data_IF_324262811991
#
_entry.id   IF_324262811991
#
_cell.length_a   1.000
_cell.length_b   1.000
_cell.length_c   1.000
_cell.angle_alpha   90.00
_cell.angle_beta   90.00
_cell.angle_gamma   90.00
#
_symmetry.space_group_name_H-M   'P 1'
#
loop_
_entity.id
_entity.type
_entity.pdbx_description
1 polymer ?
#
# COMPACT_ATOMS: atom_id res chain seq x y z
N UNK A 1 -20.41 12.56 -13.56
CA UNK A 1 -20.26 11.00 -14.66
C UNK A 1 -19.05 11.89 -15.83
N UNK A 2 -19.76 12.66 -16.73
CA UNK A 2 -18.08 13.03 -18.12
C UNK A 2 -17.36 13.79 -17.38
N UNK A 3 -17.18 14.00 -16.68
CA UNK A 3 -15.65 14.58 -15.98
C UNK A 3 -14.81 13.94 -15.26
N UNK A 4 -15.42 12.63 -15.00
CA UNK A 4 -14.84 11.37 -13.92
C UNK A 4 -14.54 10.50 -14.84
N UNK A 5 -15.32 10.39 -15.95
CA UNK A 5 -14.68 9.27 -16.74
C UNK A 5 -13.24 9.92 -17.92
N UNK A 6 -13.50 11.31 -17.90
CA UNK A 6 -12.50 12.20 -19.11
C UNK A 6 -11.17 12.10 -17.84
N UNK A 7 -10.99 12.29 -16.65
CA UNK A 7 -9.92 11.68 -15.90
C UNK A 7 -9.81 10.58 -15.90
N UNK A 8 -10.74 9.55 -15.96
CA UNK A 8 -10.41 8.17 -15.53
C UNK A 8 -9.52 7.88 -17.06
N UNK A 9 -10.06 8.67 -18.30
CA UNK A 9 -9.62 8.21 -20.03
C UNK A 9 -8.19 8.55 -19.76
N UNK A 10 -7.75 9.92 -18.96
CA UNK A 10 -6.13 10.45 -19.15
C UNK A 10 -5.27 9.83 -18.07
N UNK A 11 -5.49 9.43 -17.46
CA UNK A 11 -4.96 8.62 -16.20
C UNK A 11 -4.60 7.13 -16.66
N UNK A 12 -5.74 6.44 -17.28
CA UNK A 12 -5.44 4.84 -18.05
C UNK A 12 -4.52 5.08 -19.16
N UNK A 13 -4.98 6.70 -20.38
CA UNK A 13 -4.38 6.58 -21.24
C UNK A 13 -2.57 6.73 -21.08
N UNK A 14 -2.32 6.80 -19.59
CA UNK A 14 -0.81 7.64 -19.25
C UNK A 14 -0.21 6.37 -18.53
N UNK A 15 -1.25 5.65 -18.20
CA UNK A 15 -0.69 4.37 -17.62
C UNK A 15 -0.12 3.20 -18.77
N UNK A 16 -1.26 3.18 -20.04
CA UNK A 16 -1.18 2.67 -21.08
C UNK A 16 -0.20 2.81 -21.45
N UNK A 17 0.58 3.72 -22.20
CA UNK A 17 1.27 4.55 -22.76
C UNK A 17 3.10 3.82 -22.28
N UNK A 18 2.55 4.13 -20.92
CA UNK A 18 4.08 3.62 -19.73
C UNK A 18 4.44 2.12 -20.23
N UNK A 19 3.18 0.97 -19.95
CA UNK A 19 3.36 -0.47 -20.71
C UNK A 19 3.79 -0.84 -21.76
N UNK A 20 3.49 -0.29 -23.27
CA UNK A 20 4.12 -0.83 -23.97
C UNK A 20 5.17 -0.55 -24.46
N UNK A 21 6.14 -0.31 -23.95
CA UNK A 21 8.00 -0.17 -24.21
C UNK A 21 8.78 -1.49 -23.20
N UNK A 22 7.93 -2.55 -23.39
CA UNK A 22 9.05 -3.58 -23.54
C UNK A 22 8.92 -4.91 -23.92
N UNK A 23 9.28 -5.33 -25.22
CA UNK A 23 8.98 -6.88 -25.70
C UNK A 23 9.89 -7.84 -25.14
N UNK A 24 9.82 -9.13 -25.14
CA UNK A 24 9.82 -10.55 -24.67
C UNK A 24 11.13 -10.65 -24.34
N UNK A 25 11.14 -11.86 -23.58
CA UNK A 25 11.68 -13.06 -23.17
C UNK A 25 13.24 -12.93 -22.69
N UNK A 26 13.30 -12.83 -21.23
CA UNK A 26 14.30 -13.99 -20.63
C UNK A 26 13.76 -14.18 -18.87
N UNK A 27 13.27 -15.33 -18.67
CA UNK A 27 12.99 -15.77 -17.32
C UNK A 27 14.15 -16.26 -16.40
N UNK A 28 14.22 -16.67 -15.64
CA UNK A 28 14.65 -17.22 -14.52
C UNK A 28 16.00 -17.85 -14.44
N UNK A 29 17.21 -16.99 -14.12
CA UNK A 29 18.09 -17.50 -13.44
C UNK A 29 19.65 -16.57 -13.55
N UNK A 30 19.43 -15.35 -12.49
CA UNK A 30 20.12 -14.78 -11.62
C UNK A 30 19.80 -13.85 -10.90
N UNK A 31 19.72 -14.02 -9.69
CA UNK A 31 19.51 -13.51 -8.36
C UNK A 31 20.34 -13.23 -8.04
N UNK A 32 21.78 -13.17 -7.77
CA UNK A 32 22.57 -12.43 -7.27
C UNK A 32 24.06 -11.64 -8.56
N UNK A 33 23.67 -10.55 -8.29
CA UNK A 33 25.00 -9.61 -8.91
C UNK A 33 24.45 -8.64 -9.96
N UNK A 34 23.63 -8.21 -9.91
CA UNK A 34 23.81 -6.77 -11.30
C UNK A 34 23.02 -5.72 -10.83
N UNK A 35 24.29 -4.61 -9.90
CA UNK A 35 24.30 -3.52 -9.62
C UNK A 35 23.04 -2.73 -9.68
N UNK A 36 22.80 -2.83 -8.43
CA UNK A 36 22.02 -1.29 -7.92
C UNK A 36 22.58 -0.47 -8.24
N UNK A 37 22.61 0.36 -9.66
CA UNK A 37 22.49 1.53 -10.39
C UNK A 37 21.72 2.38 -9.36
N UNK A 38 21.75 2.58 -7.78
CA UNK A 38 21.29 4.05 -7.33
C UNK A 38 20.67 4.70 -8.46
N UNK A 39 19.58 4.94 -8.75
CA UNK A 39 18.62 5.99 -9.80
C UNK A 39 19.25 7.49 -8.60
N UNK A 40 20.02 8.19 -8.52
CA UNK A 40 20.01 9.40 -7.91
C UNK A 40 18.75 10.29 -8.26
N UNK A 41 17.69 10.03 -7.44
CA UNK A 41 16.63 10.89 -7.43
C UNK A 41 16.63 12.00 -6.87
N UNK A 42 17.22 13.28 -7.67
CA UNK A 42 17.28 14.13 -7.27
C UNK A 42 16.38 15.32 -6.70
N UNK A 43 15.39 14.65 -6.42
CA UNK A 43 14.12 15.31 -6.14
C UNK A 43 14.46 15.51 -4.60
N UNK A 44 14.84 16.76 -4.42
CA UNK A 44 14.77 16.91 -2.66
C UNK A 44 14.25 17.42 -1.90
N UNK A 45 12.47 17.10 -2.39
CA UNK A 45 11.44 17.17 -1.51
C UNK A 45 10.95 16.24 -0.98
N UNK A 46 11.30 14.95 -0.81
CA UNK A 46 11.09 13.67 -0.36
C UNK A 46 11.28 13.70 1.17
N UNK A 47 10.24 14.17 2.50
CA UNK A 47 10.39 14.13 3.55
C UNK A 47 10.16 12.61 4.32
N UNK A 48 10.94 12.16 5.27
CA UNK A 48 10.89 10.63 5.67
C UNK A 48 10.13 11.30 7.19
N UNK A 49 8.73 10.80 7.14
CA UNK A 49 8.12 11.42 8.42
C UNK A 49 7.80 9.57 9.34
N UNK A 50 8.11 9.65 10.21
CA UNK A 50 7.90 8.72 11.36
C UNK A 50 6.87 8.64 12.57
N UNK A 51 5.48 8.17 12.62
CA UNK A 51 4.28 8.02 13.36
C UNK A 51 4.90 7.69 14.88
N UNK A 52 5.77 8.37 15.45
CA UNK A 52 6.10 8.04 17.01
C UNK A 52 5.05 8.62 18.25
N UNK A 53 4.39 9.26 18.16
CA UNK A 53 2.99 9.30 18.53
C UNK A 53 2.31 8.38 18.16
N UNK A 54 1.74 8.41 17.36
CA UNK A 54 0.33 6.86 16.99
C UNK A 54 1.39 5.20 17.46
N UNK A 55 2.61 4.90 17.80
CA UNK A 55 3.39 4.14 17.73
C UNK A 55 2.93 4.29 19.32
N UNK A 56 2.83 5.14 20.03
CA UNK A 56 3.44 5.34 22.24
C UNK A 56 1.93 5.32 22.27
N UNK A 57 1.08 5.24 21.12
CA UNK A 57 -0.12 6.00 21.50
C UNK A 57 -1.37 4.76 21.36
N UNK A 58 -1.35 4.38 19.90
CA UNK A 58 -2.19 3.36 19.37
C UNK A 58 -1.16 2.24 19.21
N UNK A 59 -0.15 2.00 19.50
CA UNK A 59 0.52 0.66 19.30
C UNK A 59 0.85 0.22 17.50
N UNK A 60 1.11 1.87 16.62
CA UNK A 60 1.13 1.53 15.57
C UNK A 60 2.45 1.08 15.14
N UNK A 61 2.93 0.21 15.09
CA UNK A 61 4.38 -0.34 15.40
C UNK A 61 4.34 -1.17 14.20
N UNK A 62 5.93 -1.46 13.51
CA UNK A 62 6.14 -2.54 12.76
C UNK A 62 6.60 -3.67 13.24
N UNK A 63 7.05 -4.73 13.28
CA UNK A 63 6.93 -6.19 13.06
C UNK A 63 8.03 -6.03 14.39
N UNK A 64 9.12 -5.21 14.94
CA UNK A 64 10.04 -5.44 15.74
C UNK A 64 9.51 -4.07 16.67
N UNK A 65 8.52 -3.45 16.44
CA UNK A 65 7.77 -2.60 17.46
C UNK A 65 8.55 -0.86 17.45
N UNK A 66 9.21 -0.62 15.88
CA UNK A 66 9.54 0.37 15.49
C UNK A 66 8.45 1.33 15.14
N UNK A 67 8.35 2.37 15.22
CA UNK A 67 7.27 3.27 14.74
C UNK A 67 7.31 3.01 13.26
N UNK A 68 6.27 3.06 12.21
CA UNK A 68 5.79 2.71 11.05
C UNK A 68 5.76 4.76 10.89
N UNK A 69 5.43 4.45 9.40
CA UNK A 69 6.15 5.67 8.88
C UNK A 69 5.98 5.79 7.04
N UNK A 70 6.31 7.13 6.61
CA UNK A 70 6.03 6.91 5.14
C UNK A 70 6.97 8.21 4.67
N UNK A 71 7.51 8.06 3.31
CA UNK A 71 8.46 9.32 2.87
C UNK A 71 6.86 10.16 1.89
N UNK A 72 7.13 11.60 1.95
CA UNK A 72 6.15 12.30 1.37
C UNK A 72 6.48 13.23 0.68
N UNK A 73 6.01 13.36 -0.52
CA UNK A 73 6.45 15.17 -1.43
C UNK A 73 5.69 15.92 -1.73
N UNK A 74 5.83 16.99 -1.01
CA UNK A 74 4.41 17.76 -1.14
C UNK A 74 4.06 18.89 -2.49
N UNK A 75 3.45 18.78 -3.06
CA UNK A 75 3.13 19.80 -4.19
C UNK A 75 3.84 20.80 -4.06
N UNK A 76 3.61 21.84 -4.86
CA UNK A 76 4.65 23.29 -4.75
C UNK A 76 3.79 24.11 -4.82
N UNK A 77 3.60 25.43 -3.91
CA UNK A 77 3.24 26.05 -4.07
C UNK A 77 2.81 27.06 -5.28
N UNK A 78 2.02 26.85 -5.93
CA UNK A 78 1.78 27.76 -7.35
C UNK A 78 1.80 29.23 -6.69
N UNK A 79 2.95 30.35 -6.89
CA UNK A 79 2.98 31.43 -6.28
C UNK A 79 1.92 32.17 -7.29
N UNK A 80 1.44 31.61 -8.92
CA UNK A 80 0.12 32.40 -9.55
C UNK A 80 -1.09 32.30 -9.58
N UNK A 81 -1.77 32.83 -8.23
CA UNK A 81 -3.19 32.73 -8.19
C UNK A 81 -4.33 33.11 -9.28
N UNK A 82 -3.56 33.01 -10.49
CA UNK A 82 -4.17 33.10 -11.61
C UNK A 82 -5.28 32.28 -12.10
N UNK A 83 -4.67 30.68 -12.09
CA UNK A 83 -5.20 29.68 -12.69
C UNK A 83 -6.14 29.28 -11.94
N UNK A 84 -7.98 29.14 -11.91
CA UNK A 84 -8.82 28.38 -11.16
C UNK A 84 -8.85 26.42 -10.97
N UNK A 85 -7.73 25.88 -11.42
CA UNK A 85 -7.76 24.90 -11.76
C UNK A 85 -6.75 23.81 -11.23
N UNK A 86 -5.91 24.22 -9.44
CA UNK A 86 -5.43 24.08 -8.78
C UNK A 86 -6.07 22.85 -7.81
N UNK A 87 -6.24 21.68 -8.46
CA UNK A 87 -6.62 20.71 -7.55
C UNK A 87 -5.70 20.20 -6.76
N UNK A 88 -6.52 20.04 -5.63
CA UNK A 88 -5.57 19.65 -4.20
C UNK A 88 -5.63 17.99 -4.42
N UNK A 89 -4.56 17.47 -5.29
CA UNK A 89 -4.78 16.17 -5.99
C UNK A 89 -3.21 15.47 -5.20
N UNK A 90 -4.14 13.89 -4.73
CA UNK A 90 -3.01 12.99 -3.74
C UNK A 90 -2.74 11.92 -4.51
N UNK A 91 -1.60 11.25 -4.27
CA UNK A 91 -1.22 9.99 -4.44
C UNK A 91 -0.61 9.09 -3.03
N UNK A 92 -1.29 8.21 -2.91
CA UNK A 92 -1.28 7.51 -1.49
C UNK A 92 -0.96 6.12 -1.96
N UNK A 93 0.80 5.73 -2.20
CA UNK A 93 1.22 4.49 -2.32
C UNK A 93 2.14 3.75 -1.69
N UNK A 94 1.35 2.78 -1.75
CA UNK A 94 1.74 1.82 -0.66
C UNK A 94 2.99 0.85 -1.13
N UNK A 95 3.87 0.57 -0.19
CA UNK A 95 5.22 -0.20 -0.78
C UNK A 95 4.88 -1.73 -1.12
N UNK A 96 4.99 -2.17 -1.64
CA UNK A 96 5.10 -4.08 -1.39
C UNK A 96 6.15 -4.86 -1.00
N UNK A 97 6.14 -5.99 -1.30
CA UNK A 97 7.73 -7.01 -0.34
C UNK A 97 7.23 -7.88 0.03
N UNK A 98 6.22 -8.28 -0.36
CA UNK A 98 5.39 -9.90 0.23
C UNK A 98 4.67 -9.97 1.56
N UNK A 99 4.82 -11.07 2.06
CA UNK A 99 4.33 -11.41 3.38
C UNK A 99 5.53 -12.13 4.19
N UNK A 100 4.78 -12.53 5.20
CA UNK A 100 5.53 -13.32 6.11
C UNK A 100 4.35 -14.62 6.42
N UNK A 101 4.75 -15.40 6.47
CA UNK A 101 4.13 -17.43 6.33
C UNK A 101 3.88 -17.97 7.76
N UNK A 102 4.66 -17.49 8.75
CA UNK A 102 4.81 -18.33 9.88
C UNK A 102 5.22 -17.37 10.96
N UNK A 103 5.35 -17.32 12.36
CA UNK A 103 5.44 -16.40 13.66
C UNK A 103 7.27 -16.18 13.09
N UNK A 104 7.74 -17.60 13.13
CA UNK A 104 9.28 -17.65 12.99
C UNK A 104 9.95 -16.86 11.24
N UNK A 105 8.83 -16.84 10.47
CA UNK A 105 9.41 -16.09 9.38
C UNK A 105 9.21 -14.63 9.61
N UNK A 106 8.25 -13.98 10.39
CA UNK A 106 8.05 -12.87 10.60
C UNK A 106 8.91 -12.68 11.51
N UNK A 107 9.44 -12.84 12.51
CA UNK A 107 10.44 -12.60 13.50
C UNK A 107 12.43 -12.51 12.43
N UNK A 108 12.23 -13.72 11.65
CA UNK A 108 13.24 -13.26 10.90
C UNK A 108 13.23 -11.95 10.16
N UNK A 109 11.99 -11.72 9.61
CA UNK A 109 11.54 -10.57 8.94
C UNK A 109 11.79 -8.73 9.26
N UNK A 110 10.95 -9.39 10.61
CA UNK A 110 11.76 -7.67 11.75
C UNK A 110 12.41 -7.33 11.86
N UNK A 111 14.06 -7.78 11.33
CA UNK A 111 14.89 -7.47 11.37
C UNK A 111 15.78 -7.18 10.06
N UNK A 112 14.56 -7.00 9.27
CA UNK A 112 14.92 -5.82 7.68
C UNK A 112 14.04 -4.67 7.46
N UNK A 113 14.14 -4.15 6.35
CA UNK A 113 13.67 -3.20 6.24
C UNK A 113 12.15 -3.45 6.03
N UNK A 114 11.89 -4.51 5.48
CA UNK A 114 10.00 -4.93 5.84
C UNK A 114 9.65 -5.49 6.87
N UNK A 115 10.35 -5.26 8.11
CA UNK A 115 10.26 -5.09 9.51
C UNK A 115 10.34 -4.80 10.84
N UNK A 116 10.85 -3.36 10.09
CA UNK A 116 11.51 -2.46 10.98
C UNK A 116 12.03 -1.04 10.25
N UNK A 117 11.86 0.30 11.17
CA UNK A 117 11.75 1.46 10.79
C UNK A 117 13.44 1.95 10.77
N UNK A 118 13.72 0.91 11.73
CA UNK A 118 15.37 1.71 12.25
C UNK A 118 16.17 1.63 11.01
N UNK A 119 15.94 1.01 9.43
CA UNK A 119 16.92 0.84 8.84
C UNK A 119 16.35 2.04 7.42
N UNK A 120 15.32 2.75 8.03
CA UNK A 120 14.98 3.61 6.56
C UNK A 120 15.47 4.90 6.37
N UNK A 121 16.41 5.04 5.17
CA UNK A 121 17.29 6.28 5.62
C UNK A 121 16.27 7.14 5.46
N UNK A 122 17.34 8.89 5.38
CA UNK A 122 16.86 10.15 5.31
C UNK A 122 15.81 10.47 4.38
N UNK A 123 16.35 9.77 2.82
CA UNK A 123 15.43 10.18 1.71
C UNK A 123 14.84 8.94 1.34
N UNK A 124 14.04 9.21 0.35
CA UNK A 124 13.13 8.57 -0.42
C UNK A 124 14.41 7.69 -1.54
N UNK A 125 14.55 6.12 -1.52
CA UNK A 125 15.40 5.25 -2.33
C UNK A 125 14.48 3.90 -2.71
N UNK A 126 13.38 4.03 -3.31
CA UNK A 126 13.10 3.22 -3.59
C UNK A 126 12.22 2.84 -4.75
N UNK A 127 12.35 2.12 -5.62
CA UNK A 127 11.96 2.56 -7.34
C UNK A 127 10.68 1.48 -7.85
N UNK A 128 10.00 1.47 -6.41
CA UNK A 128 8.01 0.96 -6.80
C UNK A 128 7.55 2.65 -7.19
N UNK A 129 6.37 2.39 -8.11
CA UNK A 129 5.78 3.43 -8.52
C UNK A 129 6.86 4.78 -8.84
N UNK A 130 8.04 4.33 -9.18
CA UNK A 130 8.88 5.77 -10.22
C UNK A 130 8.17 6.12 -11.15
N UNK A 131 7.65 5.49 -12.01
CA UNK A 131 6.45 6.05 -13.20
C UNK A 131 5.61 6.63 -12.72
N UNK A 132 4.99 6.66 -11.88
CA UNK A 132 4.06 7.73 -11.04
C UNK A 132 5.09 9.00 -11.01
N UNK A 133 5.80 8.82 -10.02
CA UNK A 133 6.40 9.88 -9.20
C UNK A 133 7.71 10.69 -10.59
N UNK A 134 7.88 9.96 -11.00
CA UNK A 134 8.75 11.03 -12.16
C UNK A 134 7.53 11.66 -13.72
N UNK A 135 6.65 11.10 -13.50
CA UNK A 135 6.32 11.46 -14.58
C UNK A 135 5.42 12.88 -14.41
N UNK A 136 4.98 13.62 -15.58
CA UNK A 136 5.19 15.07 -15.43
C UNK A 136 3.45 15.19 -15.11
N UNK A 137 2.69 14.16 -14.96
CA UNK A 137 1.34 14.13 -15.04
C UNK A 137 0.94 14.52 -13.24
N UNK A 138 2.21 13.78 -12.37
CA UNK A 138 2.25 13.92 -11.18
C UNK A 138 2.87 14.77 -10.30
N UNK A 139 3.54 15.50 -11.23
CA UNK A 139 4.53 16.86 -11.09
C UNK A 139 3.99 17.88 -9.68
N UNK A 140 2.64 18.40 -9.84
CA UNK A 140 2.27 19.24 -8.75
C UNK A 140 1.10 18.34 -7.89
N UNK A 141 1.07 17.02 -7.44
CA UNK A 141 0.63 16.27 -7.08
C UNK A 141 1.50 16.48 -5.43
N UNK A 142 0.50 15.87 -4.24
CA UNK A 142 1.19 15.66 -2.57
C UNK A 142 1.20 13.87 -3.52
N UNK A 143 2.36 13.65 -2.92
CA UNK A 143 2.53 12.30 -3.34
C UNK A 143 3.00 11.32 -1.75
N UNK A 144 2.66 10.27 -1.19
CA UNK A 144 2.96 9.83 0.01
C UNK A 144 3.14 8.22 -0.54
N UNK A 145 4.81 8.06 -0.31
CA UNK A 145 4.92 6.29 -0.05
C UNK A 145 4.91 6.03 1.00
N UNK A 146 3.89 5.06 1.51
CA UNK A 146 3.69 4.72 2.75
C UNK A 146 4.07 3.41 2.57
N UNK A 147 5.08 3.52 3.53
CA UNK A 147 6.42 2.30 3.87
C UNK A 147 5.76 1.25 4.50
N UNK A 148 6.68 -0.09 3.99
CA UNK A 148 5.46 -1.32 4.46
C UNK A 148 6.05 -2.10 5.56
N UNK A 149 5.90 -2.06 6.72
CA UNK A 149 6.48 -2.79 7.84
C UNK A 149 6.00 -3.86 8.62
N UNK A 150 4.26 -3.98 8.45
CA UNK A 150 3.69 -5.33 9.00
C UNK A 150 3.65 -6.04 8.58
N UNK A 151 4.16 -6.61 7.13
CA UNK A 151 3.78 -7.94 6.71
C UNK A 151 3.10 -8.53 6.41
N UNK A 152 1.49 -8.08 6.71
CA UNK A 152 0.19 -8.33 6.43
C UNK A 152 -0.53 -7.48 4.77
N UNK A 153 -0.18 -7.03 4.60
CA UNK A 153 -1.11 -5.70 3.77
C UNK A 153 -1.52 -5.00 4.66
N UNK A 154 -0.95 -4.50 5.86
CA UNK A 154 -2.08 -3.70 6.54
C UNK A 154 -3.28 -4.18 6.90
N UNK A 155 -3.37 -5.64 7.41
CA UNK A 155 -4.62 -6.24 7.36
C UNK A 155 -4.37 -6.47 8.95
N UNK A 156 -2.90 -6.57 9.67
CA UNK A 156 -2.97 -7.74 11.30
C UNK A 156 -3.49 -6.00 12.23
N UNK A 157 -4.15 -6.59 13.02
CA UNK A 157 -4.53 -6.56 14.22
C UNK A 157 -4.98 -7.08 15.31
N UNK A 158 -3.33 -7.74 16.20
CA UNK A 158 -3.69 -8.61 17.64
C UNK A 158 -3.25 -7.65 18.82
N UNK A 159 -3.47 -7.77 19.78
CA UNK A 159 -4.03 -6.87 20.87
C UNK A 159 -2.22 -7.02 21.41
N UNK A 160 -1.75 -7.96 21.57
CA UNK A 160 -1.13 -8.38 22.10
C UNK A 160 0.57 -9.03 21.37
N UNK A 161 1.69 -8.42 21.79
CA UNK A 161 2.82 -9.28 21.15
C UNK A 161 2.81 -10.81 21.09
N UNK A 162 3.18 -11.49 19.94
CA UNK A 162 3.53 -12.61 20.08
C UNK A 162 4.87 -13.01 20.44
N UNK A 163 5.12 -13.76 21.05
CA UNK A 163 6.87 -13.77 22.05
C UNK A 163 6.78 -15.38 21.13
N UNK A 164 8.46 -15.28 19.94
CA UNK A 164 8.89 -16.28 19.28
C UNK A 164 10.55 -16.21 19.72
N UNK A 165 10.70 -17.08 20.41
CA UNK A 165 12.12 -17.58 20.60
C UNK A 165 12.39 -15.93 21.75
N UNK A 166 11.72 -15.69 22.29
CA UNK A 166 11.62 -15.00 23.47
C UNK A 166 12.13 -13.36 22.95
N UNK A 167 11.60 -13.08 21.75
CA UNK A 167 11.11 -11.83 21.60
C UNK A 167 9.78 -11.44 20.83
N UNK A 168 9.11 -10.50 21.04
CA UNK A 168 7.98 -9.85 20.48
C UNK A 168 8.09 -9.89 19.50
N UNK A 169 7.15 -10.24 18.60
CA UNK A 169 6.38 -9.61 17.37
C UNK A 169 5.23 -9.12 17.80
N UNK A 170 4.95 -7.78 16.47
CA UNK A 170 3.96 -7.25 16.70
C UNK A 170 2.88 -7.28 15.47
N UNK A 171 1.55 -7.75 15.10
CA UNK A 171 0.89 -7.73 14.05
C UNK A 171 0.33 -6.73 14.38
N UNK A 172 0.21 -5.62 13.42
CA UNK A 172 -0.15 -4.11 13.78
C UNK A 172 -0.95 -3.59 12.54
N UNK A 173 -0.59 -3.80 11.50
CA UNK A 173 -1.46 -3.48 10.11
C UNK A 173 -2.36 -2.26 9.78
N UNK A 174 -2.89 -2.94 10.41
CA UNK A 174 -4.56 -2.04 10.85
C UNK A 174 -4.55 -0.78 11.34
N UNK A 175 -3.39 -0.91 12.23
CA UNK A 175 -3.43 0.14 13.39
C UNK A 175 -2.46 1.17 12.88
N UNK A 176 -1.33 0.85 11.54
CA UNK A 176 -0.47 1.60 11.32
C UNK A 176 -1.37 2.21 9.88
N UNK A 177 -2.58 1.71 9.38
CA UNK A 177 -3.05 2.25 8.78
C UNK A 177 -4.05 3.24 8.96
N UNK A 178 -4.52 3.22 10.24
CA UNK A 178 -5.29 4.35 10.79
C UNK A 178 -4.37 5.54 11.04
N UNK A 179 -3.22 4.94 11.84
CA UNK A 179 -2.19 5.95 11.96
C UNK A 179 -1.89 6.69 10.39
N UNK A 180 -2.03 6.13 9.42
CA UNK A 180 -0.82 6.88 8.02
C UNK A 180 -2.46 7.68 7.99
N UNK A 181 -3.38 7.04 7.64
CA UNK A 181 -4.47 7.89 7.16
C UNK A 181 -5.20 9.69 8.12
N UNK A 182 -4.73 9.08 9.32
CA UNK A 182 -5.26 9.90 10.73
C UNK A 182 -3.77 11.14 10.28
N UNK A 183 -2.73 10.78 10.05
CA UNK A 183 -1.45 11.96 10.43
C UNK A 183 -1.57 12.89 8.57
N UNK A 184 -2.01 11.44 7.53
CA UNK A 184 -2.57 12.69 6.31
C UNK A 184 -3.46 13.43 6.37
N UNK A 185 -4.73 13.09 7.57
CA UNK A 185 -5.44 13.76 7.19
C UNK A 185 -5.54 14.94 8.20
N UNK A 186 -4.93 15.13 9.39
CA UNK A 186 -4.96 15.83 10.03
C UNK A 186 -3.75 17.02 10.36
N UNK A 187 -2.32 16.30 9.74
CA UNK A 187 -1.14 17.34 9.81
C UNK A 187 -0.83 17.19 8.35
N UNK A 188 -0.68 16.61 7.35
CA UNK A 188 -0.43 16.82 6.06
C UNK A 188 -1.38 17.70 5.09
N UNK A 189 -2.80 17.70 5.71
CA UNK A 189 -3.47 18.34 4.64
C UNK A 189 -4.60 17.61 3.68
N UNK A 190 -4.74 16.39 4.01
CA UNK A 190 -5.66 15.15 2.90
C UNK A 190 -7.01 15.22 2.68
N UNK A 191 -7.87 15.97 4.31
CA UNK A 191 -8.75 16.80 4.70
C UNK A 191 -9.28 17.51 3.32
N UNK A 192 -8.59 18.11 2.81
CA UNK A 192 -9.05 19.09 1.57
C UNK A 192 -8.62 18.92 0.07
N UNK A 193 -8.53 17.20 0.29
CA UNK A 193 -8.01 17.01 -1.36
C UNK A 193 -9.65 16.76 -2.10
N UNK A 194 -9.08 17.16 -3.27
CA UNK A 194 -9.92 17.06 -4.52
C UNK A 194 -10.18 15.84 -5.23
N UNK A 195 -8.92 15.39 -5.68
CA UNK A 195 -8.74 14.04 -5.92
C UNK A 195 -7.45 12.90 -5.24
N UNK A 196 -7.74 11.74 -5.23
CA UNK A 196 -6.99 10.81 -4.21
C UNK A 196 -7.03 9.92 -5.28
N UNK A 197 -5.39 9.26 -5.33
CA UNK A 197 -5.37 7.63 -5.98
C UNK A 197 -4.67 6.96 -5.18
N UNK A 198 -5.50 6.27 -4.59
CA UNK A 198 -5.11 5.04 -3.37
C UNK A 198 -4.32 3.63 -4.54
N UNK A 199 -3.11 3.34 -4.46
CA UNK A 199 -2.40 2.91 -4.89
C UNK A 199 -1.45 2.15 -4.48
N UNK A 200 -0.79 0.96 -4.88
CA UNK A 200 0.28 0.23 -4.43
C UNK A 200 0.84 -0.54 -5.41
N UNK A 201 1.98 -1.39 -4.86
CA UNK A 201 3.01 -2.34 -6.14
C UNK A 201 2.96 -3.62 -4.86
N UNK A 202 2.64 -4.62 -6.08
CA UNK A 202 3.15 -5.84 -5.48
C UNK A 202 2.24 -6.43 -3.91
N UNK A 203 2.34 -6.59 -3.35
CA UNK A 203 2.19 -6.70 -1.80
C UNK A 203 1.16 -5.00 -1.30
N UNK A 204 1.63 -4.11 -2.07
CA UNK A 204 0.92 -2.91 -1.51
C UNK A 204 -0.20 -2.55 -2.71
N UNK A 205 -0.08 -3.18 -3.72
CA UNK A 205 -1.02 -3.07 -4.95
C UNK A 205 -2.74 -4.00 -4.17
N UNK A 206 -2.48 -5.34 -3.57
CA UNK A 206 -3.29 -5.86 -2.78
C UNK A 206 -3.68 -4.57 -1.34
N UNK A 207 -3.22 -3.80 -0.90
CA UNK A 207 -3.30 -3.18 0.27
C UNK A 207 -4.15 -2.24 -0.73
N UNK A 208 -3.97 -1.76 -1.18
CA UNK A 208 -4.43 -0.92 -2.17
C UNK A 208 -6.39 -1.50 -2.49
N UNK A 209 -6.54 -2.37 -2.56
CA UNK A 209 -7.09 -3.43 -3.10
C UNK A 209 -8.22 -3.38 -1.90
N UNK A 210 -7.49 -4.09 -1.03
CA UNK A 210 -8.19 -4.42 0.29
C UNK A 210 -9.22 -3.14 1.19
N UNK A 211 -8.48 -2.25 1.26
CA UNK A 211 -8.80 -1.06 2.54
C UNK A 211 -9.09 0.06 1.54
N UNK A 212 -9.24 -0.26 -0.10
CA UNK A 212 -9.71 1.09 -0.82
C UNK A 212 -11.09 1.93 -0.30
N UNK A 213 -12.22 0.89 -0.38
CA UNK A 213 -13.56 1.41 0.43
C UNK A 213 -13.14 1.64 2.13
N UNK A 214 -12.83 1.07 2.54
CA UNK A 214 -12.34 1.64 3.89
C UNK A 214 -12.41 3.00 4.06
N UNK A 215 -11.11 3.37 3.32
CA UNK A 215 -9.93 4.52 3.06
C UNK A 215 -10.97 5.87 2.36
N UNK A 216 -11.98 5.52 1.36
CA UNK A 216 -13.11 6.42 0.92
C UNK A 216 -14.03 6.62 1.70
N UNK A 217 -14.50 5.68 2.69
CA UNK A 217 -15.61 6.12 3.40
C UNK A 217 -15.24 7.43 4.44
N UNK A 218 -14.02 6.41 4.87
CA UNK A 218 -13.30 7.10 5.92
C UNK A 218 -12.73 8.77 5.58
N UNK A 219 -12.23 8.93 4.65
CA UNK A 219 -12.47 10.22 3.56
C UNK A 219 -13.33 10.86 3.64
N UNK A 220 -14.61 10.32 2.90
CA UNK A 220 -15.82 11.37 2.43
C UNK A 220 -16.44 11.78 3.43
N UNK A 221 -16.04 11.57 4.95
CA UNK A 221 -16.36 12.67 6.20
C UNK A 221 -15.71 13.87 6.21
N UNK A 222 -14.25 14.11 5.91
CA UNK A 222 -13.47 14.95 5.39
C UNK A 222 -14.05 15.68 3.82
N UNK A 223 -13.97 15.09 3.20
CA UNK A 223 -13.55 15.77 1.71
C UNK A 223 -14.88 15.00 0.43
N UNK A 224 -16.48 15.22 1.12
CA UNK A 224 -17.61 14.22 0.84
C UNK A 224 -17.17 14.56 -1.03
N UNK A 225 -16.33 15.77 -1.51
CA UNK A 225 -17.00 16.03 -3.17
C UNK A 225 -15.36 15.37 -3.45
N UNK A 226 -15.01 14.64 -2.75
CA UNK A 226 -13.46 14.22 -3.63
C UNK A 226 -13.32 12.99 -4.46
N UNK A 227 -12.93 13.13 -5.57
CA UNK A 227 -12.97 11.41 -6.35
C UNK A 227 -11.65 10.61 -5.43
N UNK A 228 -12.28 9.40 -5.35
CA UNK A 228 -11.47 8.89 -4.64
C UNK A 228 -11.07 7.23 -6.04
N UNK A 229 -10.03 7.17 -6.53
CA UNK A 229 -9.54 6.04 -7.39
C UNK A 229 -8.33 5.22 -6.61
N UNK A 230 -8.41 3.85 -7.28
CA UNK A 230 -7.81 2.78 -7.12
C UNK A 230 -6.92 2.48 -7.92
N UNK A 231 -5.70 2.23 -7.68
CA UNK A 231 -4.78 1.69 -8.78
C UNK A 231 -3.99 0.19 -7.99
N UNK A 232 -4.31 -1.05 -8.01
CA UNK A 232 -3.45 -2.63 -8.04
C UNK A 232 -2.58 -2.49 -8.92
N UNK A 233 -1.26 -2.08 -8.86
CA UNK A 233 -0.10 -2.55 -9.40
C UNK A 233 0.23 -4.26 -9.37
N UNK A 234 0.62 -4.79 -10.26
CA UNK A 234 1.02 -5.94 -10.22
C UNK A 234 0.46 -6.92 -9.26
N UNK A 235 -0.35 -6.43 -8.75
CA UNK A 235 -1.33 -7.42 -8.32
C UNK A 235 -2.77 -7.69 -8.42
N UNK A 236 -3.15 -8.95 -9.23
CA UNK A 236 -4.69 -9.52 -9.15
C UNK A 236 -4.17 -10.83 -8.75
N UNK A 237 -3.54 -11.35 -7.87
CA UNK A 237 -3.87 -12.37 -7.37
C UNK A 237 -4.87 -13.57 -7.31
N UNK A 238 -4.92 -14.65 -7.72
CA UNK A 238 -5.72 -15.40 -8.45
C UNK A 238 -5.43 -16.69 -7.17
N UNK A 239 -6.75 -17.05 -6.73
CA UNK A 239 -6.55 -18.45 -5.49
C UNK A 239 -6.57 -20.05 -6.33
N UNK A 240 -5.49 -20.01 -6.97
CA UNK A 240 -5.22 -21.20 -7.65
C UNK A 240 -3.80 -21.64 -7.22
N UNK A 241 -3.22 -23.11 -7.36
CA UNK A 241 -2.33 -23.72 -7.59
C UNK A 241 -1.00 -23.15 -8.24
N UNK A 242 -0.10 -23.15 -7.76
CA UNK A 242 0.92 -22.99 -8.37
C UNK A 242 1.35 -23.99 -9.38
N UNK A 243 1.91 -23.89 -10.81
CA UNK A 243 2.15 -24.55 -11.69
C UNK A 243 2.95 -25.67 -11.62
N UNK A 244 4.10 -25.86 -10.36
CA UNK A 244 4.40 -27.06 -9.73
C UNK A 244 5.84 -26.28 -8.65
N UNK A 245 5.92 -27.08 -7.82
CA UNK A 245 6.74 -26.70 -6.80
C UNK A 245 6.40 -26.78 -5.31
N UNK A 246 5.40 -25.62 -5.50
CA UNK A 246 5.08 -25.64 -3.85
C UNK A 246 3.30 -24.90 -4.05
N UNK A 247 2.38 -26.39 -4.33
CA UNK A 247 0.81 -26.00 -4.13
C UNK A 247 0.66 -25.74 -3.20
N UNK A 248 -0.41 -24.83 -3.22
CA UNK A 248 -0.84 -24.12 -2.03
C UNK A 248 -0.45 -22.95 -1.41
N UNK A 249 0.91 -22.54 -1.82
CA UNK A 249 1.94 -22.07 -0.67
C UNK A 249 1.05 -20.23 -0.47
N UNK A 250 0.57 -19.99 -1.74
CA UNK A 250 0.15 -18.51 -1.22
C UNK A 250 -1.78 -18.54 -0.48
N UNK A 251 -1.93 -19.71 -0.56
CA UNK A 251 -3.58 -20.02 0.01
C UNK A 251 -2.67 -20.11 1.48
N UNK A 252 -1.86 -21.42 1.91
CA UNK A 252 -1.43 -21.27 3.34
C UNK A 252 -0.88 -20.30 3.90
N UNK A 253 0.12 -19.15 2.91
CA UNK A 253 0.09 -17.97 3.60
C UNK A 253 -1.03 -17.38 4.06
N UNK A 254 -2.11 -16.98 2.94
CA UNK A 254 -3.28 -16.37 3.35
C UNK A 254 -4.09 -16.68 4.16
N UNK A 255 -4.21 -18.10 4.52
CA UNK A 255 -5.05 -19.16 5.63
C UNK A 255 -4.48 -18.67 6.72
N UNK A 256 -3.52 -18.89 7.10
CA UNK A 256 -2.05 -18.61 8.15
C UNK A 256 -2.17 -17.42 8.35
N UNK A 257 -2.18 -16.40 7.64
CA UNK A 257 -1.94 -15.09 7.60
C UNK A 257 -3.27 -14.48 8.58
N UNK A 258 -4.56 -14.90 7.66
CA UNK A 258 -5.67 -14.31 7.92
C UNK A 258 -6.20 -14.47 9.61
N UNK A 259 -5.70 -15.64 10.06
CA UNK A 259 -5.86 -16.27 11.50
C UNK A 259 -5.07 -15.77 12.20
N UNK A 260 -3.89 -15.48 11.99
CA UNK A 260 -2.65 -14.99 12.88
C UNK A 260 -2.61 -13.54 13.41
N UNK A 261 -3.01 -12.82 11.91
CA UNK A 261 -2.99 -12.17 12.17
C UNK A 261 -4.17 -10.77 12.56
N UNK A 262 -5.37 -11.83 12.79
CA UNK A 262 -6.36 -11.20 13.23
C UNK A 262 -7.11 -10.56 11.95
N UNK A 263 -6.39 -10.70 10.51
CA UNK A 263 -7.63 -9.57 9.80
C UNK A 263 -9.07 -9.64 9.25
N UNK A 264 -9.42 -10.16 10.62
CA UNK A 264 -10.91 -10.43 9.83
C UNK A 264 -11.85 -8.94 9.84
N UNK A 265 -11.59 -8.14 10.75
CA UNK A 265 -11.81 -7.30 10.74
C UNK A 265 -11.50 -5.98 9.59
N UNK A 266 -10.16 -6.45 9.29
CA UNK A 266 -9.84 -5.25 8.20
C UNK A 266 -9.22 -5.67 6.76
N UNK A 267 -10.29 -6.33 6.05
CA UNK A 267 -10.25 -7.07 5.11
C UNK A 267 -12.21 -6.58 4.68
N UNK A 268 -12.76 -6.46 3.45
CA UNK A 268 -14.08 -6.36 3.19
C UNK A 268 -15.24 -7.46 3.74
N UNK A 269 -15.87 -6.31 4.30
CA UNK A 269 -16.69 -7.87 5.33
C UNK A 269 -18.28 -8.36 3.89
N UNK A 270 -18.31 -7.80 3.03
CA UNK A 270 -19.07 -8.17 1.44
C UNK A 270 -18.52 -9.31 1.77
N UNK A 271 -17.26 -9.30 0.70
CA UNK A 271 -16.58 -10.25 0.18
C UNK A 271 -16.70 -11.55 1.61
N UNK A 272 -16.08 -11.52 2.89
CA UNK A 272 -15.91 -12.35 3.92
C UNK A 272 -17.72 -13.05 4.14
N UNK A 273 -18.61 -12.14 3.79
CA UNK A 273 -20.04 -12.65 4.48
C UNK A 273 -20.30 -13.84 3.45
N UNK A 274 -19.97 -13.36 1.98
CA UNK A 274 -20.30 -14.24 0.62
C UNK A 274 -19.07 -15.92 1.16
N UNK A 275 -18.41 -16.20 2.04
CA UNK A 275 -17.80 -17.23 1.82
C UNK A 275 -18.39 -17.71 3.10
N UNK A 276 -17.94 -19.19 3.55
CA UNK A 276 -18.02 -19.61 5.09
C UNK A 276 -17.11 -19.44 5.85
N UNK A 277 -17.27 -19.34 7.01
CA UNK A 277 -16.25 -18.80 8.24
C UNK A 277 -15.18 -19.53 7.76
N UNK A 278 -14.93 -20.76 7.26
CA UNK A 278 -13.67 -21.22 7.30
C UNK A 278 -12.41 -20.33 6.33
N UNK A 279 -13.56 -20.19 5.51
CA UNK A 279 -13.13 -19.52 3.97
C UNK A 279 -12.83 -18.16 4.01
N UNK A 280 -13.20 -17.63 5.06
CA UNK A 280 -12.92 -16.11 4.83
C UNK A 280 -11.84 -15.50 4.46
N UNK A 281 -10.87 -16.38 4.31
CA UNK A 281 -9.27 -16.36 4.35
C UNK A 281 -9.20 -15.88 2.51
N UNK A 282 -10.16 -15.83 2.35
CA UNK A 282 -9.82 -16.15 0.39
C UNK A 282 -10.50 -14.57 0.13
N UNK A 283 -10.99 -13.89 0.79
CA UNK A 283 -10.74 -12.53 0.49
C UNK A 283 -9.52 -11.66 0.81
N UNK A 284 -8.39 -12.34 1.15
CA UNK A 284 -6.93 -12.18 0.91
C UNK A 284 -6.43 -11.92 -0.30
N UNK A 285 -7.35 -12.39 -1.38
CA UNK A 285 -7.08 -12.71 -3.24
C UNK A 285 -8.01 -11.63 -4.01
N UNK A 286 -7.51 -10.87 -4.94
CA UNK A 286 -7.80 -10.20 -5.86
C UNK A 286 -9.01 -10.75 -6.23
N UNK A 287 -8.78 -12.22 -6.82
CA UNK A 287 -9.86 -12.86 -7.15
C UNK A 287 -11.52 -12.95 -6.37
N UNK A 288 -11.06 -13.02 -5.25
CA UNK A 288 -13.04 -12.80 -4.66
C UNK A 288 -13.10 -11.80 -3.96
N UNK A 289 -11.93 -10.39 -3.36
CA UNK A 289 -12.16 -9.22 -3.23
C UNK A 289 -12.74 -8.40 -4.44
N UNK A 290 -11.95 -8.29 -5.03
CA UNK A 290 -12.44 -7.33 -6.04
C UNK A 290 -13.99 -7.13 -6.97
N UNK A 291 -14.62 -8.51 -6.74
CA UNK A 291 -16.07 -8.44 -6.54
C UNK A 291 -16.98 -7.62 -5.98
N UNK A 292 -16.59 -7.37 -4.69
CA UNK A 292 -17.30 -6.44 -3.76
C UNK A 292 -16.55 -5.41 -3.36
N UNK A 293 -15.50 -5.36 -4.30
CA UNK A 293 -14.88 -3.85 -3.92
C UNK A 293 -16.17 -2.43 -4.53
N UNK A 294 -16.67 -1.68 -3.81
CA UNK A 294 -17.31 -0.72 -4.77
C UNK A 294 -16.83 0.77 -5.37
N UNK A 295 -15.71 1.35 -4.69
CA UNK A 295 -14.67 2.11 -5.44
C UNK A 295 -13.86 2.17 -6.84
N UNK A 296 -14.00 2.80 -7.92
CA UNK A 296 -13.30 2.28 -8.67
C UNK A 296 -12.18 2.04 -8.88
N UNK A 297 -11.38 0.67 -9.57
CA UNK A 297 -10.03 0.42 -8.92
C UNK A 297 -9.84 0.08 -10.60
N UNK A 298 -8.30 0.37 -10.89
CA UNK A 298 -7.77 0.21 -12.41
C UNK A 298 -6.61 -0.90 -11.47
N UNK A 299 -6.49 -1.97 -12.74
CA UNK A 299 -5.39 -3.32 -12.18
C UNK A 299 -4.73 -3.09 -13.36
N UNK A 300 -3.15 -3.24 -12.82
CA UNK A 300 -2.16 -3.21 -13.77
C UNK A 300 -1.20 -4.17 -13.60
#
# INVERSE_FOLDING_TARGET
MLRTMIQLRAILLAVFALTSATDDTEYLNDFEDSRITTIDNGDTRWEKVLMTDAASNHGAVCLDGSPGGYYIRRRLNHIDDTNTDDENNWVIFHQGGGWCGSDTNCLRRSRGRFGSSNSWGPTYDESQGSEIFSSPLFENYTIVFAMYCDGSSWTSDVDHPVIVRNRPIYYRGHRLLEALIHNLVHVEGLKNATNVLYSGCSAGGLTALLHIDYIASRLSVFSPNATFLGLSDGMFSLDRNQFNTRPGLFQRIAKWGYSAWNSSSSINEACRESHGIEDEWKCMFAEHVSMHVETPVFFL
#
